data_IF_968631969135
#
_entry.id   IF_968631969135
#
_cell.length_a   1.000
_cell.length_b   1.000
_cell.length_c   1.000
_cell.angle_alpha   90.00
_cell.angle_beta   90.00
_cell.angle_gamma   90.00
#
_symmetry.space_group_name_H-M   'P 1'
#
loop_
_entity.id
_entity.type
_entity.pdbx_description
1 polymer ?
#
# COMPACT_ATOMS: atom_id res chain seq x y z
N UNK A 1 6.08 20.16 6.83
CA UNK A 1 5.87 18.70 6.05
C UNK A 1 4.90 18.12 5.94
N UNK A 2 3.90 17.62 4.75
CA UNK A 2 2.98 16.55 5.10
C UNK A 2 3.34 15.37 5.02
N UNK A 3 3.45 14.82 6.24
CA UNK A 3 3.74 13.42 6.67
C UNK A 3 2.89 12.20 5.76
N UNK A 4 3.66 11.94 4.52
CA UNK A 4 3.58 11.03 3.70
C UNK A 4 2.44 9.66 4.17
N UNK A 5 1.42 9.47 4.58
CA UNK A 5 1.59 8.02 5.08
C UNK A 5 0.96 6.89 3.86
N UNK A 6 2.46 6.05 3.80
CA UNK A 6 2.44 4.83 3.12
C UNK A 6 2.16 4.18 3.52
N UNK A 7 1.30 3.07 2.61
CA UNK A 7 0.79 2.15 2.88
C UNK A 7 1.76 0.86 2.79
N UNK A 8 1.38 -0.14 3.60
CA UNK A 8 2.15 -1.60 3.42
C UNK A 8 1.77 -2.12 2.11
N UNK A 9 2.69 -3.44 1.99
CA UNK A 9 2.08 -4.50 0.56
C UNK A 9 0.56 -4.53 1.13
N UNK A 10 0.18 -5.51 2.38
CA UNK A 10 -1.26 -5.75 3.04
C UNK A 10 -2.20 -4.90 2.52
N UNK A 11 -1.95 -3.75 2.99
CA UNK A 11 -3.04 -2.30 3.28
C UNK A 11 -3.13 -2.09 1.63
N UNK A 12 -2.33 -2.12 0.41
CA UNK A 12 -2.76 -1.98 -1.03
C UNK A 12 -3.59 -2.73 -1.56
N UNK A 13 -3.09 -4.13 -0.82
CA UNK A 13 -3.61 -5.54 -1.55
C UNK A 13 -5.65 -5.31 -0.83
N UNK A 14 -5.59 -4.89 0.69
CA UNK A 14 -6.79 -4.61 0.97
C UNK A 14 -7.76 -3.69 0.48
N UNK A 15 -6.73 -2.65 0.36
CA UNK A 15 -7.63 -1.75 -1.12
C UNK A 15 -7.88 -2.19 -2.60
N UNK A 16 -7.05 -2.52 -2.65
CA UNK A 16 -7.42 -3.42 -4.19
C UNK A 16 -8.34 -4.33 -4.29
N UNK A 17 -9.13 -4.70 -3.36
CA UNK A 17 -10.24 -5.50 -2.83
C UNK A 17 -11.22 -5.15 -2.79
N UNK A 18 -11.46 -4.35 -1.68
CA UNK A 18 -11.99 -3.42 -1.24
C UNK A 18 -12.80 -2.33 -2.76
N UNK A 19 -11.71 -2.80 -3.64
CA UNK A 19 -12.54 -1.84 -4.90
C UNK A 19 -12.92 -2.75 -6.00
N UNK A 20 -12.41 -4.10 -5.73
CA UNK A 20 -12.99 -5.13 -6.77
C UNK A 20 -14.05 -6.02 -7.36
N UNK A 21 -15.00 -5.33 -5.89
CA UNK A 21 -16.83 -6.15 -6.09
C UNK A 21 -17.66 -5.33 -6.37
N UNK A 22 -17.87 -4.78 -7.79
CA UNK A 22 -19.58 -4.61 -8.57
C UNK A 22 -20.26 -3.40 -7.92
N UNK A 23 -19.65 -3.05 -6.45
CA UNK A 23 -20.09 -2.19 -5.36
C UNK A 23 -18.87 -1.75 -4.45
N UNK A 24 -17.64 -2.09 -5.07
CA UNK A 24 -16.74 -1.67 -4.36
C UNK A 24 -16.54 -0.55 -3.37
N UNK A 25 -15.56 0.28 -2.84
CA UNK A 25 -15.67 1.56 -2.21
C UNK A 25 -14.97 2.61 -3.59
N UNK A 26 -16.07 3.63 -3.10
CA UNK A 26 -15.45 5.03 -4.56
C UNK A 26 -13.81 4.91 -3.83
N UNK A 27 -13.25 5.73 -5.18
CA UNK A 27 -11.77 5.84 -4.32
C UNK A 27 -11.67 6.92 -3.49
N UNK A 28 -12.62 8.25 -3.74
CA UNK A 28 -13.27 9.10 -2.29
C UNK A 28 -13.33 8.46 -1.33
N UNK A 29 -14.28 7.56 -0.92
CA UNK A 29 -14.24 6.62 0.50
C UNK A 29 -13.04 5.98 0.51
N UNK A 30 -12.46 4.67 -0.47
CA UNK A 30 -10.68 4.62 0.05
C UNK A 30 -9.38 5.45 1.01
N UNK A 31 -9.81 6.87 -0.34
CA UNK A 31 -9.10 8.05 0.63
C UNK A 31 -9.38 8.12 1.77
N UNK A 32 -10.38 8.03 2.37
CA UNK A 32 -10.96 8.68 3.73
C UNK A 32 -10.71 7.20 4.61
N UNK A 33 -11.25 5.71 4.33
CA UNK A 33 -10.43 4.87 4.66
C UNK A 33 -9.23 4.85 5.31
N UNK A 34 -8.39 4.66 4.31
CA UNK A 34 -6.96 4.35 4.88
C UNK A 34 -5.89 5.53 4.72
N UNK A 35 -6.95 6.89 5.13
CA UNK A 35 -6.29 8.32 5.03
C UNK A 35 -5.09 8.55 4.44
N UNK A 36 -5.13 8.41 3.25
CA UNK A 36 -4.12 8.71 1.78
C UNK A 36 -5.08 9.42 0.45
N UNK A 37 -4.08 10.06 0.17
CA UNK A 37 -4.95 11.30 -0.82
C UNK A 37 -5.37 9.91 -1.90
N UNK A 38 -5.82 10.90 -2.80
CA UNK A 38 -6.90 10.05 -3.97
C UNK A 38 -6.21 10.04 -5.03
N UNK A 39 -4.88 10.30 -5.14
CA UNK A 39 -3.46 10.18 -6.34
C UNK A 39 -3.59 9.38 -5.55
N UNK A 40 -2.47 8.86 -4.11
CA UNK A 40 -1.99 7.82 -3.92
C UNK A 40 -3.02 6.03 -4.35
N UNK A 41 -4.48 6.39 -3.95
CA UNK A 41 -5.22 5.70 -4.15
C UNK A 41 -5.74 5.17 -6.07
N UNK A 42 -5.37 6.22 -6.29
CA UNK A 42 -5.48 5.97 -8.33
C UNK A 42 -4.49 5.61 -8.90
N UNK A 43 -3.09 5.71 -7.85
CA UNK A 43 -1.68 5.02 -8.37
C UNK A 43 -2.01 3.42 -7.49
N UNK A 44 -2.00 3.55 -6.78
CA UNK A 44 -2.36 1.73 -5.94
C UNK A 44 -3.11 0.44 -7.17
N UNK A 45 -4.36 1.90 -7.39
CA UNK A 45 -4.99 0.93 -8.29
C UNK A 45 -4.73 0.56 -9.64
N UNK A 46 -3.69 1.53 -10.24
CA UNK A 46 -3.06 1.17 -11.22
C UNK A 46 -1.81 0.51 -11.71
N UNK A 47 -1.64 -0.01 -10.53
CA UNK A 47 -0.38 -1.16 -10.30
C UNK A 47 -0.60 -2.05 -9.58
N UNK A 48 -2.02 -2.44 -9.33
CA UNK A 48 -2.90 -3.19 -8.71
C UNK A 48 -2.11 -4.75 -8.97
N UNK A 49 -1.67 -5.01 -10.32
CA UNK A 49 -1.64 -6.16 -10.83
C UNK A 49 0.11 -6.63 -10.37
N UNK A 50 1.36 -5.48 -10.31
CA UNK A 50 2.46 -5.41 -9.65
C UNK A 50 2.50 -6.10 -8.32
N UNK A 51 1.31 -5.20 -7.67
CA UNK A 51 1.07 -5.72 -5.88
C UNK A 51 0.62 -6.78 -5.58
N UNK A 52 -0.50 -7.73 -6.67
CA UNK A 52 -0.79 -9.14 -6.64
C UNK A 52 0.19 -10.01 -6.81
N UNK A 53 0.98 -9.37 -7.74
CA UNK A 53 2.11 -10.51 -7.79
C UNK A 53 3.58 -10.67 -7.06
N UNK A 54 3.55 -9.34 -6.56
CA UNK A 54 4.23 -8.97 -5.05
C UNK A 54 4.09 -9.75 -4.67
N UNK A 55 2.91 -10.07 -3.48
CA UNK A 55 2.25 -10.91 -2.63
C UNK A 55 2.15 -11.79 -2.72
N UNK A 56 1.92 -12.69 -4.33
CA UNK A 56 1.76 -13.79 -4.01
C UNK A 56 3.35 -14.96 -4.58
N UNK A 57 4.23 -13.77 -4.84
CA UNK A 57 5.81 -14.30 -4.94
C UNK A 57 7.00 -14.23 -4.02
N UNK A 58 5.70 -13.43 -2.74
CA UNK A 58 7.20 -13.17 -1.41
C UNK A 58 6.36 -13.49 0.22
N UNK A 59 7.24 -14.32 0.54
CA UNK A 59 6.58 -14.65 1.83
C UNK A 59 6.48 -13.38 3.07
N UNK A 60 6.83 -12.40 2.76
CA UNK A 60 7.09 -11.27 3.74
C UNK A 60 6.04 -9.92 3.25
N UNK A 61 4.87 -10.38 3.86
CA UNK A 61 3.40 -9.97 3.37
C UNK A 61 3.55 -8.30 4.28
N UNK A 62 4.21 -8.43 5.50
CA UNK A 62 4.66 -7.17 6.44
C UNK A 62 5.32 -6.09 5.81
N UNK A 63 6.12 -6.44 5.39
CA UNK A 63 7.14 -5.49 4.87
C UNK A 63 6.64 -4.18 3.71
N UNK A 64 6.88 -2.94 4.47
CA UNK A 64 6.68 -1.55 3.30
C UNK A 64 7.71 -2.45 2.05
N UNK A 65 7.37 -2.11 0.89
CA UNK A 65 8.08 -1.73 -0.28
C UNK A 65 8.99 -1.13 -0.19
N UNK A 66 10.49 -1.45 -0.28
CA UNK A 66 11.82 -0.87 -0.70
C UNK A 66 12.08 0.20 -1.08
N UNK A 67 11.43 1.83 -0.71
CA UNK A 67 11.58 2.29 -1.68
C UNK A 67 12.75 2.70 -1.49
N UNK A 68 13.57 2.74 -2.72
CA UNK A 68 15.20 3.29 -2.82
C UNK A 68 15.12 4.67 -2.95
N UNK A 69 15.11 5.24 -1.39
CA UNK A 69 15.73 6.55 -1.22
C UNK A 69 16.99 6.13 -1.01
N UNK A 70 17.62 6.64 -1.58
CA UNK A 70 19.78 6.43 -1.68
C UNK A 70 19.60 7.03 -0.12
N UNK A 71 19.61 7.61 0.63
CA UNK A 71 19.41 8.65 1.50
C UNK A 71 19.03 8.51 3.11
N UNK A 72 17.93 7.76 2.94
CA UNK A 72 17.31 7.36 4.34
C UNK A 72 16.91 6.36 5.03
N UNK A 73 18.44 5.29 5.16
CA UNK A 73 18.24 4.36 6.37
C UNK A 73 18.28 4.54 7.64
N UNK A 74 16.73 4.76 8.41
CA UNK A 74 16.55 4.16 9.52
C UNK A 74 15.78 2.89 9.12
N UNK A 75 16.21 1.98 9.78
CA UNK A 75 15.47 0.52 10.12
C UNK A 75 14.31 0.27 10.31
N UNK A 76 13.46 0.52 10.97
CA UNK A 76 12.62 0.14 12.61
C UNK A 76 12.97 -0.92 12.73
N UNK A 77 13.77 -1.61 14.04
CA UNK A 77 14.57 -2.77 14.60
C UNK A 77 13.25 -3.40 14.98
N UNK A 78 11.95 -3.19 15.05
CA UNK A 78 11.11 -3.86 15.97
C UNK A 78 10.08 -4.93 15.09
N UNK A 79 10.86 -6.05 14.31
CA UNK A 79 10.15 -7.27 13.73
C UNK A 79 11.46 -8.52 14.24
N UNK A 80 11.77 -8.69 15.14
CA UNK A 80 11.79 -10.23 15.42
C UNK A 80 11.63 -10.77 16.52
N UNK A 81 9.94 -11.97 16.15
CA UNK A 81 10.18 -13.18 17.49
C UNK A 81 10.22 -14.30 16.17
#
# INVERSE_FOLDING_TARGET
MSIRHDLTLQQKIELINDNRNGNGLSQRTLAVKYNISLGSVSNVLKRKAEYLDDYGANQNHNVKRKIIHVNSRELDEKVYE
#
